data_IF_120806734399
#
_entry.id   IF_120806734399
#
_cell.length_a   1.000
_cell.length_b   1.000
_cell.length_c   1.000
_cell.angle_alpha   90.00
_cell.angle_beta   90.00
_cell.angle_gamma   90.00
#
_symmetry.space_group_name_H-M   'P 1'
#
loop_
_entity.id
_entity.type
_entity.pdbx_description
1 polymer ?
#
# COMPACT_ATOMS: atom_id res chain seq x y z
N UNK A 1 -6.82 -18.91 -23.86
CA UNK A 1 -5.71 -19.95 -22.60
C UNK A 1 -4.83 -18.49 -22.35
N UNK A 2 -5.20 -17.51 -21.62
CA UNK A 2 -4.88 -16.82 -20.35
C UNK A 2 -4.76 -17.40 -19.42
N UNK A 3 -3.68 -17.91 -19.28
CA UNK A 3 -2.70 -18.35 -17.99
C UNK A 3 -2.98 -16.97 -17.23
N UNK A 4 -4.24 -17.57 -16.12
CA UNK A 4 -3.91 -16.65 -14.54
C UNK A 4 -2.35 -16.60 -14.36
N UNK A 5 -1.66 -15.62 -14.90
CA UNK A 5 -0.48 -15.01 -14.31
C UNK A 5 -0.85 -14.95 -12.47
N UNK A 6 0.05 -16.14 -12.04
CA UNK A 6 -0.39 -15.98 -10.38
C UNK A 6 -0.32 -14.69 -9.94
N UNK A 7 -1.25 -13.88 -9.14
CA UNK A 7 -1.04 -12.97 -8.57
C UNK A 7 0.53 -11.73 -7.93
N UNK A 8 0.99 -11.44 -9.06
CA UNK A 8 2.08 -11.41 -8.84
C UNK A 8 2.24 -10.33 -7.49
N UNK A 9 3.14 -10.14 -6.11
CA UNK A 9 2.45 -9.82 -4.79
C UNK A 9 3.09 -8.26 -5.26
N UNK A 10 3.12 -7.30 -6.08
CA UNK A 10 3.32 -6.18 -6.57
C UNK A 10 2.54 -5.27 -6.04
N UNK A 11 1.22 -5.74 -5.74
CA UNK A 11 0.30 -4.30 -5.11
C UNK A 11 1.07 -3.99 -3.73
N UNK A 12 1.57 -2.61 -3.99
CA UNK A 12 2.29 -1.94 -2.69
C UNK A 12 0.98 -1.63 -1.29
N UNK A 13 1.21 -1.88 -0.31
CA UNK A 13 0.66 -1.58 0.50
C UNK A 13 1.74 -0.48 1.13
N UNK A 14 1.01 0.88 1.51
CA UNK A 14 1.47 2.08 1.91
C UNK A 14 1.23 2.61 3.27
N UNK A 15 1.91 3.51 3.87
CA UNK A 15 2.10 4.42 4.71
C UNK A 15 2.98 5.89 4.56
N UNK A 16 1.98 7.11 5.17
CA UNK A 16 2.72 8.38 4.65
C UNK A 16 2.22 8.86 3.07
N UNK A 17 2.10 8.01 2.63
CA UNK A 17 1.58 8.39 1.04
C UNK A 17 -0.28 8.31 0.68
N UNK A 18 -0.15 9.07 0.03
CA UNK A 18 -1.36 8.82 -0.72
C UNK A 18 -1.69 8.42 -2.42
N UNK A 19 -1.84 7.34 -2.81
CA UNK A 19 -1.85 7.04 -4.51
C UNK A 19 -3.35 7.05 -5.08
N UNK A 20 -3.69 8.03 -5.67
CA UNK A 20 -4.64 7.89 -6.71
C UNK A 20 -4.21 6.77 -8.19
N UNK A 21 -4.85 5.78 -8.03
CA UNK A 21 -4.54 4.91 -9.45
C UNK A 21 -6.42 5.01 -10.20
N UNK A 22 -5.83 5.21 -11.75
CA UNK A 22 -6.48 4.99 -12.61
C UNK A 22 -6.60 4.10 -13.26
N UNK A 23 -7.13 2.91 -13.29
CA UNK A 23 -7.12 1.46 -14.00
C UNK A 23 -7.63 1.31 -15.05
N UNK A 24 -8.85 2.08 -16.03
CA UNK A 24 -9.11 2.69 -17.47
C UNK A 24 -8.24 3.09 -18.16
N UNK A 25 -6.60 3.16 -18.00
CA UNK A 25 -5.44 3.85 -18.43
C UNK A 25 -5.07 2.22 -18.51
N UNK A 26 -4.31 2.07 -19.93
CA UNK A 26 -2.93 0.76 -20.10
C UNK A 26 -2.19 1.05 -19.60
N UNK A 27 -1.41 1.86 -19.71
CA UNK A 27 -0.25 2.22 -19.70
C UNK A 27 0.29 3.22 -18.38
N UNK A 28 -0.70 4.03 -17.95
CA UNK A 28 -0.36 5.16 -16.91
C UNK A 28 -1.39 5.16 -16.06
N UNK A 29 -1.39 4.28 -14.86
CA UNK A 29 -2.37 4.38 -14.07
C UNK A 29 -1.78 5.19 -12.86
N UNK A 30 -1.00 5.38 -12.88
CA UNK A 30 -1.07 6.36 -11.43
C UNK A 30 -1.43 8.10 -12.35
N UNK A 31 -2.04 8.43 -11.47
CA UNK A 31 -2.70 9.95 -11.63
C UNK A 31 -1.82 10.97 -10.37
N UNK A 32 -2.22 10.54 -9.55
CA UNK A 32 -1.43 11.49 -8.77
C UNK A 32 -0.55 10.59 -7.56
N UNK A 33 0.30 10.70 -6.70
CA UNK A 33 1.15 10.83 -5.40
C UNK A 33 1.10 11.69 -4.76
N UNK A 34 0.88 12.10 -3.54
CA UNK A 34 1.00 12.59 -2.71
C UNK A 34 1.80 11.96 -1.33
N UNK A 35 3.03 12.73 -0.77
CA UNK A 35 3.53 12.10 0.41
C UNK A 35 3.60 13.32 1.74
N UNK A 36 3.59 12.58 2.60
CA UNK A 36 3.28 12.87 4.05
C UNK A 36 5.16 14.00 4.53
N UNK A 37 4.96 15.21 4.50
CA UNK A 37 6.31 16.07 4.38
C UNK A 37 7.23 15.33 5.85
N UNK A 38 8.78 15.54 5.79
CA UNK A 38 8.93 15.23 6.53
C UNK A 38 10.00 16.24 6.78
N UNK A 39 10.17 17.37 6.59
CA UNK A 39 10.80 18.60 6.39
C UNK A 39 9.56 19.98 6.59
N UNK A 40 8.48 19.68 7.47
CA UNK A 40 7.85 20.68 7.94
C UNK A 40 7.31 20.52 9.42
N UNK A 41 7.05 21.62 10.30
CA UNK A 41 6.56 21.65 11.65
C UNK A 41 5.01 20.78 11.77
N UNK A 42 4.41 20.79 11.02
CA UNK A 42 2.75 19.99 11.12
C UNK A 42 2.92 19.41 9.82
N UNK A 43 2.79 17.71 9.80
CA UNK A 43 2.97 16.62 8.80
C UNK A 43 1.71 16.85 7.83
N UNK A 44 1.76 17.34 6.50
CA UNK A 44 0.82 17.81 5.92
C UNK A 44 1.36 16.60 4.53
N UNK A 45 0.10 16.28 3.77
CA UNK A 45 0.50 15.82 2.14
C UNK A 45 0.58 16.63 1.33
N UNK A 46 1.83 16.38 0.78
CA UNK A 46 1.85 17.53 -0.58
C UNK A 46 2.48 16.22 -1.81
N UNK A 47 2.49 17.34 -2.99
CA UNK A 47 2.24 15.96 -4.07
C UNK A 47 3.68 16.33 -4.47
N UNK A 48 4.10 15.01 -4.64
CA UNK A 48 5.72 14.16 -5.16
C UNK A 48 5.97 15.16 -6.44
N UNK A 49 7.29 15.67 -6.20
CA UNK A 49 8.00 16.34 -7.25
C UNK A 49 9.65 15.56 -7.73
N UNK A 50 9.49 15.35 -9.20
CA UNK A 50 10.10 14.20 -9.90
C UNK A 50 11.72 14.23 -9.42
N UNK A 51 11.95 15.97 -8.81
CA UNK A 51 13.78 16.27 -8.84
C UNK A 51 14.08 16.62 -7.45
N UNK A 52 12.74 16.02 -6.35
CA UNK A 52 13.01 15.71 -5.17
C UNK A 52 13.48 14.44 -4.45
N UNK A 53 14.28 14.21 -3.97
CA UNK A 53 14.76 12.94 -2.93
C UNK A 53 14.07 12.67 -2.01
N UNK A 54 13.75 11.67 -1.67
CA UNK A 54 12.64 10.96 -0.82
C UNK A 54 13.27 10.04 -0.11
N UNK A 55 13.32 9.86 1.20
CA UNK A 55 13.55 8.41 2.23
C UNK A 55 12.67 7.75 2.76
N UNK A 56 12.55 6.51 1.77
CA UNK A 56 11.54 5.46 2.14
C UNK A 56 12.08 4.59 2.94
N UNK A 57 11.00 3.90 3.85
CA UNK A 57 11.21 2.47 4.50
C UNK A 57 10.47 1.50 3.20
N UNK A 58 10.86 0.09 3.27
CA UNK A 58 10.59 -0.99 2.18
C UNK A 58 10.92 -1.88 3.17
N UNK A 59 10.95 -3.17 2.43
CA UNK A 59 11.18 -4.48 2.98
C UNK A 59 12.66 -4.83 1.82
N UNK A 60 13.49 -5.87 2.67
CA UNK A 60 14.60 -6.17 1.93
C UNK A 60 14.73 -6.54 0.60
N UNK A 61 13.47 -7.55 0.11
CA UNK A 61 13.05 -8.51 -0.86
C UNK A 61 12.59 -7.27 -1.82
N UNK A 62 11.83 -6.33 -1.69
CA UNK A 62 11.71 -4.84 -2.74
C UNK A 62 12.92 -3.87 -2.72
N UNK A 63 13.64 -3.45 -1.71
CA UNK A 63 14.76 -3.08 -2.20
C UNK A 63 15.74 -3.60 -2.90
N UNK A 64 15.81 -4.82 -3.03
CA UNK A 64 16.34 -5.70 -3.98
C UNK A 64 16.20 -5.80 -5.28
N UNK A 65 14.68 -5.36 -5.50
CA UNK A 65 14.66 -5.62 -6.75
C UNK A 65 13.31 -6.74 -6.81
N UNK A 66 13.08 -7.65 -5.60
CA UNK A 66 12.10 -8.35 -5.70
C UNK A 66 10.61 -8.12 -6.63
N UNK A 67 10.22 -9.02 -7.10
CA UNK A 67 8.75 -9.04 -7.43
C UNK A 67 9.16 -7.91 -9.38
N UNK A 68 10.50 -8.09 -9.45
CA UNK A 68 10.56 -7.21 -10.58
C UNK A 68 10.19 -5.92 -10.75
N UNK A 69 10.42 -5.38 -9.40
CA UNK A 69 10.79 -3.84 -9.17
C UNK A 69 11.92 -3.43 -9.49
N UNK A 70 12.21 -2.65 -10.82
CA UNK A 70 13.42 -1.99 -11.56
C UNK A 70 14.29 -0.46 -11.24
N UNK A 71 14.46 -0.55 -9.37
CA UNK A 71 14.68 0.29 -8.77
C UNK A 71 16.23 0.22 -8.11
N UNK A 72 16.38 -1.59 -8.07
CA UNK A 72 17.65 -1.84 -6.94
C UNK A 72 19.12 -0.89 -7.36
N UNK A 73 19.29 -0.73 -8.63
CA UNK A 73 20.36 -0.12 -9.04
C UNK A 73 20.22 1.61 -8.93
N UNK A 74 18.63 2.20 -8.30
CA UNK A 74 18.43 3.39 -8.71
C UNK A 74 18.81 4.30 -7.18
N UNK A 75 18.54 3.26 -6.05
CA UNK A 75 18.71 3.91 -4.93
C UNK A 75 19.38 3.23 -4.17
N UNK A 76 20.04 4.22 -2.66
CA UNK A 76 20.88 4.14 -1.63
C UNK A 76 20.11 3.70 -0.92
N UNK A 77 20.52 2.62 -0.43
CA UNK A 77 19.94 1.72 1.02
C UNK A 77 21.02 2.63 1.86
N UNK A 78 20.47 3.52 2.84
CA UNK A 78 21.06 4.22 3.90
C UNK A 78 20.74 3.20 4.65
N UNK A 79 19.90 2.17 5.43
CA UNK A 79 20.05 1.39 6.42
C UNK A 79 19.19 0.47 6.48
N UNK A 80 19.19 -0.79 6.83
CA UNK A 80 18.76 -2.12 6.90
C UNK A 80 17.86 -1.91 7.87
N UNK A 81 17.38 -1.70 8.94
CA UNK A 81 16.88 -1.54 10.32
C UNK A 81 16.53 -2.82 10.69
N UNK A 82 15.56 -2.97 11.70
CA UNK A 82 15.19 -4.01 12.14
C UNK A 82 14.53 -5.37 11.63
N UNK A 83 14.72 -6.46 11.66
CA UNK A 83 13.98 -8.08 11.30
C UNK A 83 12.41 -7.51 11.17
N UNK A 84 11.53 -7.69 10.13
CA UNK A 84 10.07 -7.63 10.26
C UNK A 84 9.56 -8.00 11.64
N UNK A 85 9.57 -9.26 11.75
CA UNK A 85 8.40 -9.68 12.57
C UNK A 85 9.24 -8.84 14.14
N UNK A 86 10.21 -8.25 14.60
CA UNK A 86 10.52 -7.39 15.79
C UNK A 86 9.82 -6.10 15.83
N UNK A 87 10.01 -5.63 14.45
CA UNK A 87 8.85 -4.27 14.33
C UNK A 87 7.55 -4.42 14.72
N UNK A 88 7.60 -5.20 14.02
CA UNK A 88 5.29 -5.39 14.08
C UNK A 88 5.41 -5.73 15.81
N UNK A 89 6.18 -6.49 16.01
CA UNK A 89 5.82 -7.09 17.81
C UNK A 89 5.91 -5.75 18.49
N UNK A 90 7.07 -5.04 18.50
CA UNK A 90 6.88 -3.62 19.32
C UNK A 90 6.41 -2.98 19.06
N UNK A 91 5.87 -2.73 17.42
CA UNK A 91 4.22 -1.65 17.25
C UNK A 91 3.36 -2.70 17.84
N UNK A 92 2.95 -3.55 18.01
CA UNK A 92 1.58 -3.90 18.57
C UNK A 92 1.36 -3.39 19.93
N UNK A 93 2.79 -4.14 20.58
CA UNK A 93 3.07 -4.26 22.12
C UNK A 93 2.44 -2.37 22.29
N UNK A 94 3.27 -1.29 21.84
CA UNK A 94 2.96 -0.45 22.12
C UNK A 94 1.81 0.39 21.66
N UNK A 95 1.06 0.70 20.66
CA UNK A 95 -0.07 0.49 19.83
C UNK A 95 -1.06 -0.37 20.26
N UNK A 96 -1.10 -1.28 21.25
CA UNK A 96 -2.37 -1.98 21.44
C UNK A 96 -3.13 -1.54 22.76
N UNK A 97 -4.56 -0.97 22.80
CA UNK A 97 -5.50 -2.15 21.93
C UNK A 97 -5.29 -0.95 20.78
N UNK A 98 -5.17 -1.51 19.26
CA UNK A 98 -4.84 -1.42 18.08
C UNK A 98 -6.75 -0.88 17.22
N UNK A 99 -7.22 -0.04 16.64
CA UNK A 99 -7.86 0.57 15.94
C UNK A 99 -7.25 1.44 14.41
N UNK A 100 -7.44 0.69 12.98
CA UNK A 100 -6.55 1.71 12.19
C UNK A 100 -7.85 2.17 11.49
N UNK A 101 -8.05 3.59 11.47
CA UNK A 101 -8.89 3.85 10.07
C UNK A 101 -9.00 3.64 8.79
N UNK A 102 -10.07 4.12 8.22
CA UNK A 102 -9.99 4.07 6.81
C UNK A 102 -9.11 5.28 6.46
N UNK A 103 -7.80 5.78 6.06
CA UNK A 103 -7.25 7.17 5.88
C UNK A 103 -6.97 7.44 4.47
N UNK A 104 -7.51 6.77 3.58
CA UNK A 104 -7.54 7.10 1.81
C UNK A 104 -5.95 6.57 1.47
N UNK A 105 -5.74 6.01 2.02
CA UNK A 105 -4.17 5.60 0.97
C UNK A 105 -4.19 5.64 -0.36
N UNK A 106 -5.01 4.61 -0.60
CA UNK A 106 -4.70 4.26 -2.06
C UNK A 106 -6.15 4.53 -2.62
N UNK A 107 -6.54 5.19 -3.71
CA UNK A 107 -7.92 5.38 -4.27
C UNK A 107 -7.23 4.77 -5.82
N UNK A 108 -8.57 4.05 -6.16
CA UNK A 108 -8.23 3.13 -7.32
C UNK A 108 -9.51 3.61 -7.86
N UNK A 109 -9.58 3.79 -9.61
CA UNK A 109 -10.80 4.42 -10.61
C UNK A 109 -10.32 2.94 -11.87
N UNK A 110 -11.98 2.57 -11.86
CA UNK A 110 -12.09 1.67 -12.31
C UNK A 110 -13.43 1.77 -13.20
N UNK A 111 -13.53 0.48 -14.40
CA UNK A 111 -14.37 0.81 -15.33
C UNK A 111 -16.04 0.78 -14.24
N UNK A 112 -16.82 1.22 -15.32
CA UNK A 112 -18.19 1.17 -14.63
C UNK A 112 -18.44 -0.09 -14.92
N UNK A 113 -18.01 -0.59 -16.22
CA UNK A 113 -18.42 -2.05 -16.35
C UNK A 113 -18.04 -3.31 -14.87
N UNK A 114 -17.10 -2.95 -14.86
CA UNK A 114 -16.42 -4.07 -13.61
C UNK A 114 -17.21 -3.76 -12.40
N UNK A 115 -17.93 -2.29 -12.04
CA UNK A 115 -18.47 -2.33 -10.70
C UNK A 115 -19.03 -2.96 -10.36
N UNK A 116 -20.12 -3.95 -10.55
CA UNK A 116 -21.08 -5.31 -9.90
C UNK A 116 -20.33 -6.19 -9.40
N UNK A 117 -18.91 -6.64 -10.40
CA UNK A 117 -17.86 -7.49 -10.10
C UNK A 117 -17.42 -7.21 -8.76
N UNK A 118 -16.60 -5.77 -8.71
CA UNK A 118 -15.84 -5.22 -7.59
C UNK A 118 -16.74 -5.69 -6.44
N UNK A 119 -17.96 -4.84 -6.79
CA UNK A 119 -18.88 -4.93 -5.34
C UNK A 119 -19.28 -6.27 -4.61
N UNK A 120 -19.24 -7.34 -5.74
CA UNK A 120 -19.75 -8.45 -5.43
C UNK A 120 -18.02 -9.24 -4.74
N UNK A 121 -16.91 -8.78 -5.40
CA UNK A 121 -15.45 -9.27 -4.54
C UNK A 121 -15.83 -8.57 -2.96
N UNK A 122 -15.81 -7.46 -3.12
CA UNK A 122 -15.81 -6.56 -2.01
C UNK A 122 -16.70 -6.85 -1.04
N UNK A 123 -18.07 -7.45 -1.14
CA UNK A 123 -19.06 -8.03 -0.54
C UNK A 123 -18.46 -9.59 0.18
N UNK A 124 -18.33 -10.57 -0.51
CA UNK A 124 -17.67 -11.45 -0.78
C UNK A 124 -16.51 -11.48 0.46
N UNK A 125 -15.51 -10.85 0.31
CA UNK A 125 -14.67 -10.80 1.16
C UNK A 125 -15.08 -9.90 2.68
N UNK A 126 -15.58 -9.50 2.92
CA UNK A 126 -16.13 -8.43 4.10
C UNK A 126 -17.37 -9.76 4.84
N UNK A 127 -18.27 -10.00 3.92
CA UNK A 127 -18.95 -11.34 4.55
C UNK A 127 -18.43 -12.87 5.44
N UNK A 128 -17.22 -13.00 4.49
CA UNK A 128 -16.41 -14.02 4.73
C UNK A 128 -15.75 -13.59 6.27
N UNK A 129 -15.95 -12.39 6.89
CA UNK A 129 -15.06 -11.55 7.77
C UNK A 129 -16.32 -11.10 9.11
N UNK A 130 -16.03 -11.54 9.89
CA UNK A 130 -17.18 -11.10 11.46
C UNK A 130 -15.96 -9.78 12.26
N UNK A 131 -16.49 -8.42 11.97
CA UNK A 131 -15.12 -7.35 12.40
C UNK A 131 -16.34 -6.35 13.35
N UNK A 132 -15.71 -7.07 14.60
CA UNK A 132 -16.03 -6.18 16.03
C UNK A 132 -15.37 -5.12 16.69
N UNK A 133 -15.30 -3.80 16.89
CA UNK A 133 -14.61 -2.98 17.45
C UNK A 133 -13.20 -2.78 16.89
N UNK A 134 -12.96 -3.08 15.25
CA UNK A 134 -12.25 -2.44 14.19
C UNK A 134 -11.25 -3.59 14.47
N UNK A 135 -11.60 -5.15 14.57
CA UNK A 135 -10.98 -6.95 15.01
C UNK A 135 -12.01 -7.33 14.12
N UNK A 136 -10.95 -7.95 12.94
CA UNK A 136 -11.68 -8.70 11.66
C UNK A 136 -11.71 -10.30 11.99
N UNK A 137 -11.97 -10.79 12.10
CA UNK A 137 -11.96 -12.65 12.46
C UNK A 137 -12.28 -13.02 10.87
N UNK A 138 -11.83 -14.01 10.32
CA UNK A 138 -12.48 -15.34 9.19
C UNK A 138 -13.54 -15.72 10.20
N UNK A 139 -14.94 -16.03 9.38
CA UNK A 139 -15.83 -16.79 9.31
C UNK A 139 -15.34 -18.53 8.93
N UNK A 140 -15.19 -19.67 9.80
CA UNK A 140 -14.60 -20.41 9.48
C UNK A 140 -15.91 -21.03 9.23
#
# INVERSE_FOLDING_TARGET
NTSKDKSKGRFLQVSGFRVEYDLTNDNNRVKSIDVLCANCSVPIYEHVACDKTYKIVAVDFIARGGDGYKFANSVIVSDVGPIEYEALEKYIVKMSPMWTPNEGRIKITWNDTDKEAVENYTRMMRDNQTCENGFCNFIQ
#
